data_IF_410623730997
#
_entry.id   IF_410623730997
#
_cell.length_a   1.000
_cell.length_b   1.000
_cell.length_c   1.000
_cell.angle_alpha   90.00
_cell.angle_beta   90.00
_cell.angle_gamma   90.00
#
_symmetry.space_group_name_H-M   'P 1'
#
loop_
_entity.id
_entity.type
_entity.pdbx_description
1 polymer ?
#
# COMPACT_ATOMS: atom_id res chain seq x y z
N UNK A 1 3.05 22.26 -12.60
CA UNK A 1 1.15 21.29 -12.43
C UNK A 1 1.07 21.20 -11.46
N UNK A 2 -0.61 20.35 -11.34
CA UNK A 2 -0.81 20.14 -10.05
C UNK A 2 0.04 19.53 -8.91
N UNK A 3 0.06 19.10 -8.20
CA UNK A 3 0.34 17.95 -7.35
C UNK A 3 0.17 16.74 -8.04
N UNK A 4 1.37 15.21 -7.99
CA UNK A 4 0.76 13.93 -8.82
C UNK A 4 1.74 13.54 -7.89
N UNK A 5 0.71 12.41 -7.80
CA UNK A 5 1.23 11.71 -6.07
C UNK A 5 1.38 10.31 -6.89
N UNK A 6 2.43 10.01 -7.18
CA UNK A 6 2.96 7.94 -7.89
C UNK A 6 3.53 7.28 -7.01
N UNK A 7 3.37 5.56 -7.39
CA UNK A 7 4.30 4.90 -6.51
C UNK A 7 5.72 5.23 -6.93
N UNK A 8 6.47 5.65 -5.96
CA UNK A 8 7.96 5.49 -6.37
C UNK A 8 9.44 4.51 -6.94
N UNK A 9 9.71 4.91 -7.43
CA UNK A 9 11.01 3.38 -7.61
C UNK A 9 11.91 2.87 -7.30
N UNK A 10 10.84 2.27 -6.21
CA UNK A 10 11.47 0.70 -5.46
C UNK A 10 10.48 0.20 -4.44
N UNK A 11 9.20 -0.78 -5.26
CA UNK A 11 8.76 -1.18 -4.39
C UNK A 11 9.56 -2.24 -3.52
N UNK A 12 10.03 -1.84 -2.44
CA UNK A 12 10.33 -2.88 -1.55
C UNK A 12 9.03 -3.08 -0.34
N UNK A 13 7.72 -4.34 -1.01
CA UNK A 13 6.63 -4.53 -0.21
C UNK A 13 7.88 -5.56 0.59
N UNK A 14 8.14 -5.12 1.33
CA UNK A 14 8.20 -6.16 2.59
C UNK A 14 7.35 -5.95 3.33
N UNK A 15 6.43 -7.39 2.79
CA UNK A 15 5.81 -7.77 4.47
C UNK A 15 6.87 -8.04 5.24
N UNK A 16 6.90 -7.35 6.87
CA UNK A 16 7.29 -7.76 7.63
C UNK A 16 6.67 -8.76 8.46
N UNK A 17 6.85 -9.87 8.70
CA UNK A 17 7.28 -10.48 7.93
C UNK A 17 7.39 -11.46 6.32
N UNK A 18 8.51 -11.39 5.75
CA UNK A 18 8.34 -11.89 3.97
C UNK A 18 7.70 -13.57 3.85
N UNK A 19 7.10 -13.67 4.62
CA UNK A 19 6.28 -14.75 5.17
C UNK A 19 5.24 -14.60 5.84
N UNK A 20 4.19 -13.51 5.78
CA UNK A 20 2.79 -13.61 6.88
C UNK A 20 2.54 -14.87 7.38
N UNK A 21 2.33 -15.20 8.74
CA UNK A 21 1.46 -16.33 9.39
C UNK A 21 -0.12 -16.08 9.17
N UNK A 22 -0.47 -16.76 9.36
CA UNK A 22 -2.32 -16.60 9.13
C UNK A 22 -2.37 -16.46 10.97
N UNK A 23 -3.48 -15.49 10.66
CA UNK A 23 -4.03 -14.83 11.79
C UNK A 23 -2.98 -14.08 13.13
N UNK A 24 -1.75 -13.78 12.72
CA UNK A 24 -0.93 -12.52 12.96
C UNK A 24 -0.49 -11.87 12.24
N UNK A 25 -0.19 -10.29 12.61
CA UNK A 25 0.24 -9.00 12.08
C UNK A 25 1.17 -9.02 11.52
N UNK A 26 0.46 -8.58 9.98
CA UNK A 26 1.84 -8.22 9.23
C UNK A 26 1.97 -6.92 8.75
N UNK A 27 3.14 -6.00 8.59
CA UNK A 27 2.82 -4.81 7.84
C UNK A 27 3.32 -4.73 6.85
N UNK A 28 2.79 -4.11 5.50
CA UNK A 28 2.89 -3.33 3.96
C UNK A 28 3.23 -2.03 4.15
N UNK A 29 4.56 -2.18 3.31
CA UNK A 29 5.40 -0.43 3.02
C UNK A 29 5.24 -0.16 1.35
N UNK A 30 5.08 1.11 1.66
CA UNK A 30 4.95 1.70 0.23
C UNK A 30 5.76 2.57 -0.17
N UNK A 31 6.47 3.36 -0.93
CA UNK A 31 6.99 4.71 -1.27
C UNK A 31 6.11 5.36 -2.41
N UNK A 32 5.59 6.61 -1.65
CA UNK A 32 4.86 7.40 -2.65
C UNK A 32 5.46 8.69 -3.44
N UNK A 33 5.75 9.55 -4.38
CA UNK A 33 6.37 10.36 -4.60
C UNK A 33 5.76 11.58 -5.00
N UNK A 34 5.74 12.40 -5.14
CA UNK A 34 5.10 14.38 -5.82
C UNK A 34 6.25 14.18 -6.82
N UNK A 35 5.41 13.64 -8.27
CA UNK A 35 6.36 14.13 -9.44
C UNK A 35 5.35 15.32 -10.03
N UNK A 36 4.81 16.38 -8.90
CA UNK A 36 4.14 17.66 -9.62
C UNK A 36 4.97 18.63 -9.16
N UNK A 37 4.49 19.49 -10.12
CA UNK A 37 5.77 21.08 -9.46
C UNK A 37 4.72 21.65 -8.21
N UNK A 38 3.79 21.04 -7.67
CA UNK A 38 3.08 22.24 -6.25
C UNK A 38 3.18 20.78 -5.03
N UNK A 39 2.27 21.51 -3.80
CA UNK A 39 2.93 20.52 -2.77
C UNK A 39 1.13 20.14 -2.90
N UNK A 40 0.57 18.79 -2.63
CA UNK A 40 -0.35 18.43 -2.04
C UNK A 40 -0.73 19.04 -0.93
N UNK A 41 -2.18 19.00 -0.99
CA UNK A 41 -2.61 18.78 -0.02
C UNK A 41 -3.01 17.66 0.88
N UNK A 42 -3.50 17.74 1.98
CA UNK A 42 -4.16 15.80 2.88
C UNK A 42 -4.56 15.18 1.60
N UNK A 43 -3.76 13.59 1.72
CA UNK A 43 -4.63 13.09 0.53
C UNK A 43 -4.88 11.69 1.12
N UNK A 44 -5.69 10.94 0.39
CA UNK A 44 -5.87 9.00 1.45
C UNK A 44 -5.46 8.10 0.17
N UNK A 45 -4.76 7.17 0.45
CA UNK A 45 -4.48 6.21 0.06
C UNK A 45 -5.76 4.99 0.26
N UNK A 46 -5.55 3.93 -0.21
CA UNK A 46 -6.42 3.12 -0.47
C UNK A 46 -5.41 1.70 -0.57
N UNK A 47 -5.71 0.95 -0.16
CA UNK A 47 -4.56 -0.25 0.11
C UNK A 47 -5.94 -1.53 0.06
N UNK A 48 -5.73 -2.20 -0.59
CA UNK A 48 -6.66 -3.86 -0.80
C UNK A 48 -6.17 -5.13 -0.76
N UNK A 49 -6.40 -5.79 -0.23
CA UNK A 49 -6.00 -7.43 0.07
C UNK A 49 -7.06 -8.14 -0.57
N UNK A 50 -7.04 -8.94 -1.97
CA UNK A 50 -8.09 -9.72 -2.44
C UNK A 50 -7.16 -11.04 -2.49
N UNK A 51 -8.02 -12.17 -1.93
CA UNK A 51 -8.28 -13.64 -2.14
C UNK A 51 -9.66 -13.71 -2.75
N UNK A 52 -9.72 -13.48 -3.77
CA UNK A 52 -11.06 -14.02 -5.18
C UNK A 52 -12.16 -13.60 -4.60
N UNK A 53 -12.19 -12.38 -4.11
CA UNK A 53 -13.47 -12.12 -3.30
C UNK A 53 -13.53 -11.45 -1.63
N UNK A 54 -12.55 -12.30 -0.97
CA UNK A 54 -11.89 -12.25 0.37
C UNK A 54 -10.92 -11.82 0.93
N UNK A 55 -10.81 -11.02 1.67
CA UNK A 55 -9.81 -10.40 2.31
C UNK A 55 -10.21 -8.95 2.99
N UNK A 56 -9.68 -7.34 2.74
CA UNK A 56 -9.45 -6.41 3.81
C UNK A 56 -8.66 -5.44 2.67
N UNK A 57 -9.50 -4.38 2.91
CA UNK A 57 -9.30 -3.24 2.54
C UNK A 57 -9.28 -1.96 3.81
N UNK A 58 -8.01 -1.27 3.54
CA UNK A 58 -7.79 -0.15 4.41
C UNK A 58 -7.53 1.42 3.90
N UNK A 59 -7.81 2.22 4.51
CA UNK A 59 -7.66 3.64 3.67
C UNK A 59 -6.52 4.07 5.00
N UNK A 60 -5.63 4.98 4.45
CA UNK A 60 -4.91 5.86 5.14
C UNK A 60 -4.72 7.41 4.68
N UNK A 61 -5.08 7.79 5.87
CA UNK A 61 -4.91 9.49 5.48
C UNK A 61 -3.45 9.63 5.76
N UNK A 62 -3.13 10.72 4.28
CA UNK A 62 -1.77 11.20 4.55
C UNK A 62 -1.39 12.57 4.65
N UNK A 63 -0.21 12.83 4.97
CA UNK A 63 0.22 14.49 5.27
C UNK A 63 0.52 14.70 3.99
N UNK A 64 0.15 16.36 3.34
CA UNK A 64 0.69 16.68 2.38
C UNK A 64 1.97 16.26 2.05
N UNK A 65 2.29 16.11 1.10
CA UNK A 65 3.68 15.91 -0.04
C UNK A 65 3.97 16.68 -0.54
N UNK A 66 5.39 17.95 -0.19
CA UNK A 66 5.87 19.05 -0.79
C UNK A 66 6.35 18.61 -2.37
N UNK A 67 6.41 19.63 -3.50
CA UNK A 67 6.68 18.83 -5.14
C UNK A 67 8.42 18.32 -4.86
N UNK A 68 8.47 17.03 -5.32
CA UNK A 68 9.48 16.20 -5.58
C UNK A 68 10.25 15.69 -4.49
N UNK A 69 9.09 15.86 -3.22
CA UNK A 69 9.55 14.89 -1.65
C UNK A 69 8.89 13.34 -2.27
N UNK A 70 8.99 12.72 -1.40
CA UNK A 70 8.70 11.25 -1.29
C UNK A 70 8.18 10.81 -0.18
N UNK A 71 7.62 9.42 0.65
CA UNK A 71 7.19 9.72 1.76
C UNK A 71 7.36 8.54 1.72
N UNK A 72 7.21 7.24 2.83
CA UNK A 72 6.92 6.06 3.37
C UNK A 72 5.60 6.26 3.81
N UNK A 73 4.49 5.18 3.45
CA UNK A 73 3.51 4.58 3.79
C UNK A 73 3.86 3.41 4.36
N UNK A 74 3.24 3.03 5.76
CA UNK A 74 2.60 1.15 6.34
C UNK A 74 1.44 1.30 6.82
N UNK A 75 0.70 0.20 6.41
CA UNK A 75 -0.62 -0.11 7.30
C UNK A 75 -0.11 -2.10 7.72
N UNK A 76 -0.96 -2.14 8.70
CA UNK A 76 -1.01 -3.32 9.08
C UNK A 76 -2.44 -3.75 9.62
N UNK A 77 -2.03 -5.49 8.72
CA UNK A 77 -3.18 -6.44 8.62
C UNK A 77 -2.96 -7.85 9.17
N UNK A 78 -3.92 -8.16 9.48
CA UNK A 78 -4.32 -9.69 10.18
C UNK A 78 -5.29 -10.08 9.42
N UNK A 79 -4.63 -11.29 8.43
CA UNK A 79 -5.87 -12.07 7.40
C UNK A 79 -5.71 -13.82 7.67
N UNK A 80 -6.53 -14.10 7.01
CA UNK A 80 -6.40 -16.50 7.07
C UNK A 80 -4.98 -16.39 6.41
N UNK A 81 -5.12 -17.50 6.23
CA UNK A 81 -4.08 -18.12 4.92
C UNK A 81 -5.01 -17.89 3.71
N UNK A 82 -4.20 -17.62 2.74
CA UNK A 82 -4.36 -17.39 0.98
C UNK A 82 -3.13 -16.42 0.38
N UNK A 83 -4.29 -16.89 -0.71
CA UNK A 83 -3.48 -15.68 -2.12
C UNK A 83 -4.10 -14.59 -2.36
N UNK A 84 -3.55 -13.58 -1.49
CA UNK A 84 -3.93 -11.80 -1.64
C UNK A 84 -3.30 -11.00 -2.76
N UNK A 85 -4.31 -10.44 -3.78
CA UNK A 85 -3.62 -9.47 -4.51
C UNK A 85 -3.55 -8.37 -4.22
N UNK A 86 -2.43 -7.60 -3.35
CA UNK A 86 -2.35 -6.71 -3.23
C UNK A 86 -2.78 -5.36 -4.35
N UNK A 87 -3.43 -4.73 -4.37
CA UNK A 87 -4.05 -3.30 -5.21
C UNK A 87 -3.84 -2.16 -3.65
N UNK A 88 -3.08 -0.85 -4.72
CA UNK A 88 -2.93 0.42 -4.28
C UNK A 88 -4.02 1.28 -5.17
N UNK A 89 -4.93 2.29 -4.64
CA UNK A 89 -5.08 3.64 -4.77
C UNK A 89 -4.63 4.61 -4.32
N UNK A 90 -3.69 5.27 -4.74
CA UNK A 90 -2.98 6.59 -4.39
C UNK A 90 -3.83 7.77 -4.48
N UNK A 91 -4.66 8.49 -3.57
CA UNK A 91 -5.24 9.72 -3.99
C UNK A 91 -6.22 9.97 -4.88
N UNK A 92 -7.14 8.73 -5.02
CA UNK A 92 -7.93 8.31 -5.45
C UNK A 92 -7.47 8.02 -7.58
N UNK A 93 -6.75 7.95 -7.57
CA UNK A 93 -6.20 7.98 -9.05
C UNK A 93 -6.52 6.46 -9.77
N UNK A 94 -5.55 6.26 -10.63
CA UNK A 94 -5.39 4.80 -11.04
C UNK A 94 -5.31 3.56 -10.27
N UNK A 95 -5.67 2.76 -9.80
CA UNK A 95 -5.43 1.51 -8.89
C UNK A 95 -4.26 1.02 -9.35
N UNK A 96 -3.11 1.00 -8.58
CA UNK A 96 -2.17 -0.28 -9.28
C UNK A 96 -1.68 -1.57 -8.59
N UNK A 97 -1.65 -2.72 -9.51
CA UNK A 97 -1.40 -3.41 -8.83
C UNK A 97 -0.24 -4.17 -8.58
N UNK A 98 0.11 -4.53 -7.26
CA UNK A 98 1.37 -4.86 -6.47
C UNK A 98 2.22 -5.85 -6.57
N UNK A 99 1.27 -6.81 -6.69
CA UNK A 99 1.50 -8.34 -7.13
C UNK A 99 0.61 -9.20 -5.99
N UNK A 100 0.72 -10.12 -5.41
CA UNK A 100 0.50 -11.24 -4.59
C UNK A 100 1.33 -11.66 -3.11
N UNK A 101 0.89 -11.29 -2.49
CA UNK A 101 1.24 -12.10 -0.82
C UNK A 101 0.53 -13.19 -0.36
N UNK A 102 1.39 -14.35 -0.27
CA UNK A 102 0.85 -15.60 -0.14
C UNK A 102 1.10 -16.12 1.72
N UNK A 103 -0.20 -15.81 2.39
CA UNK A 103 -0.01 -15.98 3.66
C UNK A 103 -0.48 -17.30 3.91
N UNK A 104 0.52 -17.84 4.79
CA UNK A 104 1.02 -19.53 5.07
C UNK A 104 0.35 -19.93 6.57
N UNK A 105 0.09 -21.21 6.68
CA UNK A 105 -0.55 -21.56 8.17
C UNK A 105 1.21 -21.86 8.72
N UNK A 106 1.31 -20.86 9.60
CA UNK A 106 2.51 -21.37 10.26
C UNK A 106 2.20 -22.20 11.87
N UNK A 107 1.92 -23.48 11.24
CA UNK A 107 2.27 -24.24 12.66
C UNK A 107 3.44 -25.48 12.24
#
# INVERSE_FOLDING_TARGET
MPAILILDNQVSFITDPVSPCAGQDFSVTWEEANVGDEDSADYQDIFDLDDQGTGESQALECDPLAAGESATRSLTFNLPAGDYTMTLIINGQTQETLGNVRIGDCV
#
